data_IF_933630427714
#
_entry.id   IF_933630427714
#
_cell.length_a   1.000
_cell.length_b   1.000
_cell.length_c   1.000
_cell.angle_alpha   90.00
_cell.angle_beta   90.00
_cell.angle_gamma   90.00
#
_symmetry.space_group_name_H-M   'P 1'
#
loop_
_entity.id
_entity.type
_entity.pdbx_description
1 polymer ?
#
# COMPACT_ATOMS: atom_id res chain seq x y z
N UNK A 1 -2.19 -15.33 -0.45
CA UNK A 1 -1.67 -13.45 0.33
C UNK A 1 -0.15 -12.94 0.20
N UNK A 2 0.47 -13.50 1.06
CA UNK A 2 2.07 -13.18 1.46
C UNK A 2 2.30 -13.01 0.07
N UNK A 3 2.72 -13.78 -0.88
CA UNK A 3 3.16 -13.32 -2.21
C UNK A 3 2.43 -12.11 -3.24
N UNK A 4 1.17 -12.22 -2.68
CA UNK A 4 0.12 -11.17 -3.32
C UNK A 4 0.38 -9.28 -3.34
N UNK A 5 0.84 -9.60 -1.45
CA UNK A 5 1.73 -8.07 -0.76
C UNK A 5 2.60 -7.86 -1.20
N UNK A 6 3.90 -9.03 -1.32
CA UNK A 6 5.26 -8.73 -2.23
C UNK A 6 4.95 -8.67 -3.04
N UNK A 7 4.65 -8.51 -4.37
CA UNK A 7 4.40 -8.25 -5.62
C UNK A 7 3.99 -7.13 -5.74
N UNK A 8 2.74 -6.64 -4.90
CA UNK A 8 1.92 -5.52 -4.78
C UNK A 8 3.48 -4.28 -4.25
N UNK A 9 4.27 -4.31 -3.20
CA UNK A 9 5.09 -3.67 -2.65
C UNK A 9 6.27 -3.61 -4.02
N UNK A 10 6.45 -4.69 -4.37
CA UNK A 10 7.70 -4.62 -5.22
C UNK A 10 6.90 -3.40 -6.43
N UNK A 11 5.95 -3.31 -6.71
CA UNK A 11 5.43 -2.30 -7.53
C UNK A 11 5.23 -0.96 -7.08
N UNK A 12 5.03 -1.11 -6.18
CA UNK A 12 4.37 0.44 -5.92
C UNK A 12 5.64 1.06 -4.71
N UNK A 13 6.89 0.69 -4.67
CA UNK A 13 8.19 0.89 -4.08
C UNK A 13 8.69 1.85 -5.15
N UNK A 14 8.66 1.34 -6.21
CA UNK A 14 9.36 2.45 -6.76
C UNK A 14 8.37 3.22 -8.10
N UNK A 15 7.01 3.00 -7.82
CA UNK A 15 6.10 3.34 -8.34
C UNK A 15 5.79 4.79 -7.93
N UNK A 16 6.08 5.10 -6.43
CA UNK A 16 5.90 5.91 -5.78
C UNK A 16 7.07 6.72 -4.55
N UNK A 17 7.81 6.67 -5.51
CA UNK A 17 9.30 7.23 -4.56
C UNK A 17 8.75 8.26 -3.36
N UNK A 18 9.15 7.51 -2.22
CA UNK A 18 9.33 8.53 -0.84
C UNK A 18 7.54 8.67 -0.36
N UNK A 19 6.42 8.11 -1.48
CA UNK A 19 4.83 7.91 -0.67
C UNK A 19 4.87 6.68 0.11
N UNK A 20 5.59 5.56 -0.40
CA UNK A 20 5.30 4.37 0.25
C UNK A 20 6.32 4.02 0.71
N UNK A 21 5.64 3.52 2.00
CA UNK A 21 6.73 2.83 3.33
C UNK A 21 6.39 0.98 3.22
N UNK A 22 7.26 0.01 3.00
CA UNK A 22 6.87 -1.07 3.38
C UNK A 22 7.48 -1.49 4.67
N UNK A 23 6.66 -2.15 5.86
CA UNK A 23 6.99 -2.54 6.73
C UNK A 23 7.27 -4.05 6.53
N UNK A 24 8.69 -4.77 6.75
CA UNK A 24 8.84 -6.13 6.94
C UNK A 24 9.63 -6.68 7.87
N UNK A 25 8.57 -7.71 8.31
CA UNK A 25 8.90 -8.70 9.25
C UNK A 25 9.40 -10.27 9.19
N UNK A 26 10.77 -10.61 9.95
CA UNK A 26 10.92 -11.77 9.87
C UNK A 26 9.78 -12.87 10.16
N UNK A 27 9.72 -13.96 9.56
CA UNK A 27 9.21 -14.88 9.73
C UNK A 27 8.95 -16.00 10.91
N UNK A 28 10.03 -15.84 11.81
CA UNK A 28 10.70 -16.46 13.15
C UNK A 28 12.08 -15.65 13.79
N UNK A 29 11.93 -16.05 15.10
CA UNK A 29 13.41 -15.57 15.66
C UNK A 29 14.57 -15.60 15.11
N UNK A 30 14.63 -16.61 14.36
CA UNK A 30 15.40 -17.25 13.87
C UNK A 30 15.77 -17.29 12.50
N UNK A 31 14.57 -16.68 11.91
CA UNK A 31 14.47 -17.42 10.33
C UNK A 31 14.73 -16.06 9.45
N UNK A 32 16.05 -16.51 8.19
CA UNK A 32 16.62 -15.29 7.02
C UNK A 32 16.03 -15.24 6.31
N UNK A 33 14.55 -15.47 6.16
CA UNK A 33 13.33 -15.47 5.83
C UNK A 33 12.04 -13.85 6.00
N UNK A 34 12.33 -12.71 4.91
CA UNK A 34 11.48 -12.16 5.48
C UNK A 34 10.16 -11.73 4.66
N UNK A 35 9.17 -11.01 5.24
CA UNK A 35 7.76 -10.96 4.91
C UNK A 35 7.48 -9.07 4.83
N UNK A 36 7.00 -8.72 4.03
CA UNK A 36 6.03 -7.77 3.86
C UNK A 36 5.06 -7.67 4.83
N UNK A 37 4.77 -7.01 5.62
CA UNK A 37 4.39 -7.15 7.32
C UNK A 37 3.01 -6.14 6.35
N UNK A 38 3.50 -4.43 6.15
CA UNK A 38 2.55 -3.48 6.17
C UNK A 38 2.86 -2.71 4.59
N UNK A 39 2.21 -2.33 3.91
CA UNK A 39 2.42 -1.44 2.98
C UNK A 39 1.56 0.00 3.05
N UNK A 40 1.88 0.94 3.22
CA UNK A 40 2.00 2.24 4.04
C UNK A 40 1.97 3.57 2.49
N UNK A 41 1.03 3.81 2.18
CA UNK A 41 0.90 5.37 1.19
C UNK A 41 0.12 6.00 2.05
N UNK A 42 1.37 7.14 1.50
CA UNK A 42 0.84 8.52 2.22
C UNK A 42 0.62 9.74 0.77
N UNK A 43 -0.43 10.27 1.14
CA UNK A 43 -1.12 11.56 0.60
C UNK A 43 -1.21 12.58 1.22
N UNK A 44 -1.09 13.85 0.94
CA UNK A 44 -1.70 14.65 1.31
C UNK A 44 -2.47 15.01 2.42
N UNK A 45 -3.58 14.00 2.29
CA UNK A 45 -5.01 13.86 3.28
C UNK A 45 -5.44 12.96 3.57
N UNK A 46 -4.41 11.87 3.58
CA UNK A 46 -4.71 10.36 3.87
C UNK A 46 -3.64 9.44 3.59
N UNK A 47 -3.76 8.65 4.39
CA UNK A 47 -2.81 7.74 4.76
C UNK A 47 -3.76 6.10 4.23
N UNK A 48 -3.43 5.85 3.24
CA UNK A 48 -3.90 4.01 3.08
C UNK A 48 -2.80 3.02 3.32
N UNK A 49 -3.06 1.91 4.17
CA UNK A 49 -2.60 0.87 4.74
C UNK A 49 -3.26 -0.29 4.59
N UNK A 50 -2.28 -1.25 4.11
CA UNK A 50 -2.72 -2.25 3.92
C UNK A 50 -1.48 -3.36 4.76
N UNK A 51 -2.12 -4.24 5.82
CA UNK A 51 -1.67 -4.84 6.49
C UNK A 51 -1.44 -6.55 6.54
N UNK A 52 -0.80 -7.36 6.35
CA UNK A 52 -0.61 -8.87 6.38
C UNK A 52 -0.81 -9.43 7.68
N UNK A 53 -1.81 -9.88 8.07
CA UNK A 53 -1.64 -10.17 9.81
C UNK A 53 -2.15 -11.71 9.49
N UNK A 54 -1.30 -12.76 10.46
CA UNK A 54 -2.31 -14.34 10.32
C UNK A 54 -2.58 -14.44 9.33
N UNK A 55 -2.21 -14.51 8.30
CA UNK A 55 -3.01 -14.98 7.11
C UNK A 55 -4.15 -14.22 5.85
N UNK A 56 -4.62 -13.29 6.93
CA UNK A 56 -5.69 -12.15 6.29
C UNK A 56 -4.94 -10.69 6.04
N UNK A 57 -5.52 -10.32 5.31
CA UNK A 57 -5.56 -8.68 4.83
C UNK A 57 -6.56 -7.81 5.33
N UNK A 58 -5.53 -6.74 5.57
CA UNK A 58 -6.26 -5.69 6.70
C UNK A 58 -5.78 -4.38 5.81
N UNK A 59 -7.44 -3.64 5.05
CA UNK A 59 -6.85 -2.80 4.70
C UNK A 59 -7.84 -1.76 5.30
N UNK A 60 -7.21 -0.37 5.32
CA UNK A 60 -7.79 0.54 6.23
C UNK A 60 -6.79 2.33 5.53
N UNK A 61 -8.14 3.00 5.55
CA UNK A 61 -7.77 4.42 5.40
C UNK A 61 -8.01 5.57 6.56
N UNK A 62 -6.90 6.13 6.88
CA UNK A 62 -6.69 7.43 7.53
C UNK A 62 -6.84 8.72 6.43
N UNK A 63 -7.92 9.17 7.33
CA UNK A 63 -7.88 10.68 6.88
C UNK A 63 -6.96 11.65 7.49
N UNK A 64 -6.40 12.52 7.48
CA UNK A 64 -4.90 13.37 7.66
C UNK A 64 -5.27 14.41 7.63
N UNK A 65 -5.48 15.14 8.42
CA UNK A 65 -5.24 16.91 8.37
C UNK A 65 -4.15 17.05 9.12
N UNK A 66 -3.62 18.39 7.89
CA UNK A 66 -2.13 18.95 8.54
C UNK A 66 -1.41 18.12 9.74
N UNK A 67 -1.15 16.95 9.28
CA UNK A 67 -0.20 15.65 9.87
C UNK A 67 -1.08 14.93 11.27
N UNK A 68 -1.96 15.35 11.31
CA UNK A 68 -2.88 14.61 12.28
C UNK A 68 -3.76 14.01 12.15
N UNK A 69 -4.02 12.91 12.41
CA UNK A 69 -5.03 11.79 12.17
C UNK A 69 -6.59 12.09 12.52
N UNK A 70 -7.19 12.13 11.60
CA UNK A 70 -8.81 12.55 12.47
C UNK A 70 -9.78 11.69 12.38
N UNK A 71 -9.43 10.50 11.35
CA UNK A 71 -10.45 9.23 11.07
C UNK A 71 -10.13 8.06 10.27
N UNK A 72 -10.15 6.74 10.83
CA UNK A 72 -9.72 5.98 10.41
C UNK A 72 -11.06 4.57 10.29
N UNK A 73 -10.66 4.17 8.66
CA UNK A 73 -12.18 3.43 7.89
C UNK A 73 -11.57 1.74 7.75
N UNK A 74 -11.73 0.72 7.94
CA UNK A 74 -11.13 -0.43 7.75
C UNK A 74 -11.97 -0.24 6.13
N UNK A 75 -11.51 -0.99 5.02
CA UNK A 75 -11.99 -0.82 4.07
C UNK A 75 -11.63 -2.40 3.44
N UNK A 76 -12.76 -2.64 2.35
CA UNK A 76 -11.99 -3.97 1.13
C UNK A 76 -10.73 -3.75 0.72
N UNK A 77 -9.97 -5.24 0.81
CA UNK A 77 -8.75 -4.55 -0.24
C UNK A 77 -9.03 -4.37 -1.86
N UNK A 78 -10.17 -4.80 -1.99
CA UNK A 78 -10.48 -4.51 -3.67
C UNK A 78 -11.17 -2.63 -3.73
N UNK A 79 -11.04 -1.98 -2.27
CA UNK A 79 -11.48 -0.63 -2.05
C UNK A 79 -10.56 -0.05 -2.14
N UNK A 80 -9.67 -0.41 -1.34
CA UNK A 80 -8.07 0.18 -1.18
C UNK A 80 -7.34 0.38 -1.88
N UNK A 81 -7.26 -0.84 -3.33
CA UNK A 81 -6.75 -0.71 -4.34
C UNK A 81 -7.38 0.36 -5.19
N UNK A 82 -8.56 0.56 -5.48
CA UNK A 82 -9.65 1.45 -6.31
C UNK A 82 -8.93 2.93 -5.26
N UNK A 83 -8.65 2.96 -4.18
CA UNK A 83 -8.70 4.72 -3.97
C UNK A 83 -6.74 4.81 -4.22
N UNK A 84 -6.00 3.86 -3.85
CA UNK A 84 -5.00 3.92 -4.49
C UNK A 84 -4.50 4.24 -5.70
N UNK A 85 -5.19 3.75 -7.08
CA UNK A 85 -5.40 3.99 -7.97
C UNK A 85 -5.71 5.55 -8.88
N UNK A 86 -6.58 5.77 -8.29
CA UNK A 86 -7.66 7.08 -8.04
C UNK A 86 -6.60 7.94 -7.71
N UNK A 87 -5.81 7.66 -6.61
CA UNK A 87 -4.83 9.05 -5.73
C UNK A 87 -3.91 9.08 -6.22
N UNK A 88 -3.35 7.90 -7.17
CA UNK A 88 -1.89 8.36 -8.27
C UNK A 88 -2.26 8.54 -9.15
N UNK A 89 -3.92 8.71 -9.96
CA UNK A 89 -4.23 9.47 -11.05
C UNK A 89 -4.34 11.07 -10.72
N UNK A 90 -4.41 11.21 -9.60
CA UNK A 90 -4.43 12.68 -9.16
C UNK A 90 -3.59 13.52 -8.67
N UNK A 91 -2.53 12.49 -8.62
CA UNK A 91 -0.96 14.01 -8.42
C UNK A 91 -0.09 13.77 -9.58
N UNK A 92 -0.21 13.85 -10.60
CA UNK A 92 0.04 14.41 -12.01
C UNK A 92 1.81 14.11 -12.30
N UNK A 93 1.99 13.99 -13.68
CA UNK A 93 3.28 13.72 -14.49
C UNK A 93 4.04 12.06 -14.15
N UNK A 94 5.19 12.43 -12.60
CA UNK A 94 5.48 10.95 -11.96
C UNK A 94 3.83 9.96 -11.60
N UNK A 95 2.92 10.42 -11.97
CA UNK A 95 1.71 9.38 -11.40
C UNK A 95 1.47 8.18 -12.40
N UNK A 96 1.52 8.92 -13.75
CA UNK A 96 0.97 7.84 -14.79
C UNK A 96 1.87 6.20 -15.03
N UNK A 97 3.10 6.44 -14.60
CA UNK A 97 4.14 5.15 -14.53
C UNK A 97 3.51 4.74 -13.00
N UNK A 98 3.38 5.30 -12.15
CA UNK A 98 2.39 4.51 -10.99
C UNK A 98 1.22 3.64 -11.65
N UNK A 99 -0.04 4.39 -11.91
CA UNK A 99 -0.96 3.87 -12.17
C UNK A 99 -1.09 2.39 -13.19
N UNK A 100 -0.30 3.11 -14.28
CA UNK A 100 0.61 1.79 -15.21
C UNK A 100 0.71 0.76 -14.87
N UNK A 101 1.47 0.62 -13.83
CA UNK A 101 2.30 -0.43 -13.11
C UNK A 101 1.32 -0.87 -11.80
N UNK A 102 -0.02 -0.45 -11.21
CA UNK A 102 -0.28 -1.36 -10.60
C UNK A 102 -1.98 -1.79 -11.57
N UNK A 103 -2.40 -1.01 -13.06
CA UNK A 103 -3.37 -1.71 -13.75
C UNK A 103 -2.62 -3.15 -14.24
N UNK A 104 -1.49 -2.52 -14.82
CA UNK A 104 -0.53 -4.23 -15.22
C UNK A 104 -0.89 -4.98 -14.71
N UNK A 105 -0.34 -4.86 -13.06
CA UNK A 105 -0.71 -5.84 -12.30
C UNK A 105 -1.68 -6.48 -11.90
N UNK A 106 -2.67 -5.52 -11.97
CA UNK A 106 -4.02 -6.15 -11.76
C UNK A 106 -4.62 -6.86 -13.20
N UNK A 107 -4.45 -7.04 -14.31
CA UNK A 107 -4.42 -7.36 -15.08
C UNK A 107 -3.84 -8.84 -15.48
N UNK A 108 -2.86 -9.40 -14.75
CA UNK A 108 -2.02 -10.46 -14.88
C UNK A 108 -2.06 -11.53 -14.08
#
# INVERSE_FOLDING_TARGET
MRAFTEALAARLEPALPGRIEVERRRDGLFSKTFHVRRISARFDDSLLVLEYDRGHLHAKRTKVVRGVSISTQDLSVPAWLDDIIRRTQAVGEGAGAAHAALHDFLMS
#
